data_IF_376284256993
#
_entry.id   IF_376284256993
#
_cell.length_a   1.000
_cell.length_b   1.000
_cell.length_c   1.000
_cell.angle_alpha   90.00
_cell.angle_beta   90.00
_cell.angle_gamma   90.00
#
_symmetry.space_group_name_H-M   'P 1'
#
loop_
_entity.id
_entity.type
_entity.pdbx_description
1 polymer ?
#
# COMPACT_ATOMS: atom_id res chain seq x y z
N UNK A 1 -12.77 -56.02 16.04
CA UNK A 1 -11.85 -55.08 15.05
C UNK A 1 -12.90 -55.43 13.82
N UNK A 2 -12.53 -54.60 13.02
CA UNK A 2 -11.98 -53.37 13.13
C UNK A 2 -13.64 -53.20 12.65
N UNK A 3 -13.59 -51.79 12.22
CA UNK A 3 -12.83 -50.20 11.64
C UNK A 3 -13.48 -48.53 12.44
N UNK A 4 -12.31 -48.20 12.48
CA UNK A 4 -11.76 -46.93 12.81
C UNK A 4 -12.30 -46.69 11.28
N UNK A 5 -13.60 -45.16 11.58
CA UNK A 5 -13.99 -44.10 10.13
C UNK A 5 -13.41 -42.75 11.37
N UNK A 6 -12.21 -42.20 11.39
CA UNK A 6 -11.88 -41.43 11.73
C UNK A 6 -12.14 -40.37 10.96
N UNK A 7 -13.51 -39.30 10.93
CA UNK A 7 -13.92 -38.64 9.99
C UNK A 7 -12.93 -37.18 10.25
N UNK A 8 -10.82 -37.13 9.73
CA UNK A 8 -10.83 -36.18 9.40
C UNK A 8 -11.49 -35.12 9.01
N UNK A 9 -12.37 -34.43 9.56
CA UNK A 9 -12.65 -33.14 8.49
C UNK A 9 -11.31 -32.20 8.76
N UNK A 10 -10.60 -32.40 7.92
CA UNK A 10 -9.80 -31.08 7.44
C UNK A 10 -10.93 -30.16 6.70
N UNK A 11 -11.54 -29.22 7.81
CA UNK A 11 -12.06 -28.02 7.01
C UNK A 11 -10.98 -26.91 7.60
N UNK A 12 -10.15 -27.11 6.12
CA UNK A 12 -8.45 -25.89 6.25
C UNK A 12 -10.11 -25.25 5.46
N UNK A 13 -10.22 -23.89 5.73
CA UNK A 13 -10.90 -22.88 5.82
C UNK A 13 -10.39 -21.70 6.27
N UNK A 14 -9.15 -21.79 6.91
CA UNK A 14 -8.46 -20.05 6.88
C UNK A 14 -8.02 -19.29 6.10
N UNK A 15 -8.18 -19.41 4.78
CA UNK A 15 -7.54 -18.74 3.99
C UNK A 15 -8.15 -17.56 3.23
N UNK A 16 -9.52 -17.42 3.58
CA UNK A 16 -9.90 -16.04 3.06
C UNK A 16 -10.19 -14.66 4.27
N UNK A 17 -9.30 -14.55 5.13
CA UNK A 17 -9.35 -13.45 5.77
C UNK A 17 -8.84 -12.78 5.42
N UNK A 18 -9.06 -11.67 4.29
CA UNK A 18 -8.78 -10.22 4.01
C UNK A 18 -8.07 -9.66 5.29
N UNK A 19 -7.02 -8.98 5.35
CA UNK A 19 -6.04 -8.14 6.21
C UNK A 19 -6.66 -6.46 6.16
N UNK A 20 -7.23 -6.29 7.20
CA UNK A 20 -8.05 -4.56 6.84
C UNK A 20 -7.45 -4.01 7.85
N UNK A 21 -6.75 -2.76 7.39
CA UNK A 21 -5.72 -1.96 8.04
C UNK A 21 -6.22 -0.05 7.97
N UNK A 22 -7.02 0.16 8.68
CA UNK A 22 -7.77 1.51 9.03
C UNK A 22 -6.66 2.86 9.14
N UNK A 23 -5.50 2.56 9.29
CA UNK A 23 -4.76 3.83 9.43
C UNK A 23 -3.48 3.51 8.59
N UNK A 24 -3.41 4.54 7.42
CA UNK A 24 -2.86 4.71 6.67
C UNK A 24 -1.02 4.47 6.89
N UNK A 25 -0.65 5.34 7.72
CA UNK A 25 0.57 5.03 8.51
C UNK A 25 1.11 3.82 8.82
N UNK A 26 0.20 3.28 9.65
CA UNK A 26 0.73 1.98 10.09
C UNK A 26 1.03 0.83 8.53
N UNK A 27 -0.42 1.14 8.46
CA UNK A 27 -0.65 0.05 7.14
C UNK A 27 0.95 0.12 6.31
N UNK A 28 1.41 1.36 5.92
CA UNK A 28 2.49 1.70 5.19
C UNK A 28 3.88 0.82 5.84
N UNK A 29 3.78 1.19 7.18
CA UNK A 29 4.91 0.66 7.93
C UNK A 29 5.10 -1.07 8.28
N UNK A 30 4.01 -1.75 8.37
CA UNK A 30 3.70 -3.17 8.56
C UNK A 30 4.08 -3.65 6.86
N UNK A 31 3.47 -2.98 5.66
CA UNK A 31 3.98 -3.40 4.37
C UNK A 31 5.67 -3.48 4.26
N UNK A 32 6.02 -2.40 4.38
CA UNK A 32 8.07 -2.10 4.53
C UNK A 32 8.19 -3.04 5.00
N UNK A 33 7.84 -3.36 6.59
CA UNK A 33 8.30 -4.14 7.43
C UNK A 33 8.34 -5.73 6.95
N UNK A 34 7.22 -5.54 5.91
CA UNK A 34 7.02 -7.54 5.47
C UNK A 34 6.12 -8.04 6.52
N UNK A 35 5.42 -7.42 7.21
CA UNK A 35 4.35 -7.72 8.62
C UNK A 35 3.11 -8.29 7.74
N UNK A 36 2.71 -7.74 6.51
CA UNK A 36 1.31 -8.15 6.11
C UNK A 36 1.47 -9.05 4.86
N UNK A 37 0.46 -10.32 4.58
CA UNK A 37 0.55 -10.52 3.26
C UNK A 37 -0.48 -10.69 2.70
N UNK A 38 -0.75 -11.04 1.59
CA UNK A 38 -2.24 -11.00 0.55
C UNK A 38 -3.30 -12.16 0.99
N UNK A 39 -4.56 -12.03 1.19
CA UNK A 39 -5.23 -10.27 0.47
C UNK A 39 -5.20 -9.70 1.66
N UNK A 40 -5.16 -8.32 1.41
CA UNK A 40 -5.02 -6.83 2.18
C UNK A 40 -5.64 -5.62 1.55
N UNK A 41 -6.52 -5.24 2.56
CA UNK A 41 -7.61 -4.11 2.03
C UNK A 41 -6.82 -2.93 3.08
N UNK A 42 -6.34 -1.90 2.55
CA UNK A 42 -6.28 -0.32 3.49
C UNK A 42 -7.49 0.42 3.12
N UNK A 43 -7.96 0.08 4.57
CA UNK A 43 -9.17 1.70 4.35
C UNK A 43 -9.04 3.21 4.74
N UNK A 44 -9.12 3.92 3.83
CA UNK A 44 -8.57 5.43 4.21
C UNK A 44 -10.24 5.86 4.34
N UNK A 45 -10.48 7.01 4.52
CA UNK A 45 -11.31 8.17 4.52
C UNK A 45 -12.08 8.45 3.43
N UNK A 46 -13.04 8.55 3.96
CA UNK A 46 -14.26 9.00 2.39
C UNK A 46 -14.48 7.91 1.52
N UNK A 47 -14.42 7.08 2.36
CA UNK A 47 -14.71 5.20 1.71
C UNK A 47 -13.84 4.97 0.35
N UNK A 48 -12.56 4.90 0.63
CA UNK A 48 -11.45 5.28 -0.63
C UNK A 48 -10.72 3.96 0.02
N UNK A 49 -11.03 2.75 -0.81
CA UNK A 49 -9.77 1.73 0.17
C UNK A 49 -8.36 1.63 -0.99
N UNK A 50 -7.28 0.50 -0.39
CA UNK A 50 -6.32 0.75 -1.39
C UNK A 50 -6.03 -1.06 -1.14
N UNK A 51 -6.26 -1.93 -2.24
CA UNK A 51 -6.15 -3.21 -1.85
C UNK A 51 -5.07 -4.32 -2.46
N UNK A 52 -4.76 -5.01 -2.16
CA UNK A 52 -3.87 -6.05 -2.90
C UNK A 52 -4.36 -7.57 -2.34
N UNK A 53 -4.64 -8.15 -3.89
CA UNK A 53 -5.27 -9.48 -3.52
C UNK A 53 -4.16 -10.48 -4.14
N UNK A 54 -3.19 -10.38 -3.89
CA UNK A 54 -1.70 -11.42 -4.33
C UNK A 54 -0.73 -10.48 -4.10
N UNK A 55 -0.08 -11.59 -3.31
CA UNK A 55 1.59 -11.15 -2.87
C UNK A 55 2.13 -10.20 -4.15
N UNK A 56 2.33 -10.70 -5.32
CA UNK A 56 2.48 -9.93 -6.17
C UNK A 56 2.33 -8.77 -6.43
N UNK A 57 0.88 -8.11 -5.75
CA UNK A 57 0.49 -6.76 -5.77
C UNK A 57 1.05 -6.01 -4.47
N UNK A 58 1.81 -6.51 -3.52
CA UNK A 58 1.71 -5.55 -2.17
C UNK A 58 3.40 -4.49 -2.86
N UNK A 59 3.96 -4.77 -3.39
CA UNK A 59 5.12 -3.67 -3.69
C UNK A 59 3.89 -2.58 -4.47
N UNK A 60 3.07 -2.61 -5.75
CA UNK A 60 2.31 -1.68 -6.20
C UNK A 60 1.42 -1.12 -4.98
N UNK A 61 1.05 -1.93 -3.91
CA UNK A 61 0.02 -0.90 -2.75
C UNK A 61 0.62 -0.39 -2.14
N UNK A 62 2.00 -0.97 -1.82
CA UNK A 62 3.30 0.44 -1.03
C UNK A 62 3.44 1.11 -1.69
N UNK A 63 3.55 1.58 -2.90
CA UNK A 63 3.87 2.97 -3.44
C UNK A 63 2.62 3.35 -4.08
N UNK A 64 1.55 3.06 -4.04
CA UNK A 64 0.07 3.89 -4.15
C UNK A 64 -0.71 4.51 -2.63
N UNK A 65 0.03 3.89 -1.55
CA UNK A 65 -0.43 4.07 -0.04
C UNK A 65 1.05 5.26 0.23
N UNK A 66 2.01 4.84 -0.30
CA UNK A 66 2.85 6.35 0.27
C UNK A 66 2.58 7.35 -0.88
N UNK A 67 1.99 7.33 -1.96
CA UNK A 67 1.68 8.34 -2.93
C UNK A 67 0.38 8.78 -2.28
N UNK A 68 -1.03 8.20 -1.94
CA UNK A 68 -1.80 9.34 -0.98
C UNK A 68 -1.62 9.76 0.33
N UNK A 69 -0.40 8.97 0.90
CA UNK A 69 0.21 9.99 2.40
C UNK A 69 0.56 11.37 1.56
N UNK A 70 1.58 10.92 0.52
CA UNK A 70 2.26 12.91 0.44
C UNK A 70 0.93 13.55 -0.09
N UNK A 71 0.00 13.31 -0.80
CA UNK A 71 -1.35 13.67 -1.85
C UNK A 71 -1.61 14.71 -0.22
N UNK A 72 -2.12 13.43 0.65
CA UNK A 72 -3.05 14.04 1.87
C UNK A 72 -2.20 15.14 2.81
N UNK A 73 -0.72 14.86 2.86
CA UNK A 73 0.02 16.19 3.70
C UNK A 73 0.08 17.27 2.83
N UNK A 74 0.15 17.22 1.25
CA UNK A 74 0.12 18.62 0.48
C UNK A 74 -1.28 19.28 0.72
N UNK A 75 -2.33 18.20 0.48
CA UNK A 75 -3.67 19.04 0.67
C UNK A 75 -4.31 19.72 1.91
N UNK A 76 -3.43 19.27 3.13
CA UNK A 76 -3.71 19.65 4.82
C UNK A 76 -2.41 21.03 4.61
N UNK A 77 -1.55 21.86 3.31
CA UNK A 77 -0.40 22.06 3.96
C UNK A 77 0.44 22.55 4.33
N UNK A 78 0.98 20.67 4.98
CA UNK A 78 2.17 20.29 5.49
C UNK A 78 3.47 20.35 4.88
N UNK A 79 4.24 20.69 5.69
CA UNK A 79 5.44 21.46 4.93
C UNK A 79 5.84 19.70 4.57
N UNK A 80 6.43 18.89 3.61
CA UNK A 80 6.79 17.82 3.01
C UNK A 80 8.23 17.98 2.55
N UNK A 81 8.83 17.62 3.95
CA UNK A 81 10.40 17.47 2.91
C UNK A 81 10.35 16.72 1.95
N UNK A 82 11.02 17.31 0.95
CA UNK A 82 11.51 16.40 -0.31
C UNK A 82 12.45 15.75 0.16
N UNK A 83 12.30 14.03 0.01
CA UNK A 83 13.28 13.48 0.10
C UNK A 83 14.67 13.98 -0.72
N UNK A 84 15.86 13.85 0.00
CA UNK A 84 17.47 14.47 -0.45
C UNK A 84 18.00 13.47 -1.47
N UNK A 85 17.08 12.53 -1.25
CA UNK A 85 17.66 11.34 -2.93
C UNK A 85 17.18 11.76 -4.26
N UNK A 86 16.47 12.98 -4.02
CA UNK A 86 16.62 13.91 -5.56
C UNK A 86 18.02 14.93 -5.33
N UNK A 87 18.83 13.64 -5.76
CA UNK A 87 20.23 14.42 -5.77
C UNK A 87 20.41 15.45 -6.49
N UNK A 88 21.36 16.60 -6.20
CA UNK A 88 21.81 17.84 -6.99
C UNK A 88 22.41 17.77 -7.64
N UNK A 89 22.93 16.61 -7.79
CA UNK A 89 23.20 16.54 -9.53
C UNK A 89 22.75 15.62 -10.92
N UNK A 90 21.59 15.42 -10.46
CA UNK A 90 20.67 14.69 -11.31
C UNK A 90 18.99 16.00 -11.27
N UNK A 91 18.45 16.26 -12.66
CA UNK A 91 17.30 17.04 -12.77
C UNK A 91 16.32 16.06 -12.19
N UNK A 92 16.34 17.09 -11.04
CA UNK A 92 14.78 16.43 -10.16
C UNK A 92 13.28 15.98 -11.22
N UNK A 93 13.39 16.57 -12.21
CA UNK A 93 12.52 16.73 -13.04
C UNK A 93 12.94 16.01 -14.39
N UNK A 94 12.55 15.30 -15.51
CA UNK A 94 12.37 15.40 -16.91
C UNK A 94 12.25 16.68 -17.31
N UNK A 95 12.70 17.57 -18.29
CA UNK A 95 12.26 18.40 -19.03
C UNK A 95 11.02 18.03 -19.28
N UNK A 96 10.38 17.44 -20.03
CA UNK A 96 9.26 17.51 -20.66
C UNK A 96 8.38 17.44 -19.34
N UNK A 97 8.50 17.34 -18.01
CA UNK A 97 7.70 17.11 -16.96
C UNK A 97 7.54 18.65 -16.36
N UNK A 98 8.84 19.58 -16.48
CA UNK A 98 9.12 21.13 -16.33
C UNK A 98 8.07 21.63 -17.30
N UNK A 99 8.13 21.34 -18.74
CA UNK A 99 7.15 21.77 -18.93
C UNK A 99 5.83 21.90 -19.59
N UNK A 100 5.57 20.66 -18.84
CA UNK A 100 3.77 20.53 -18.55
C UNK A 100 3.63 21.15 -17.49
N UNK A 101 4.47 21.15 -16.35
CA UNK A 101 4.29 22.40 -15.38
C UNK A 101 4.28 23.46 -15.45
N UNK A 102 5.43 24.20 -16.29
CA UNK A 102 4.95 25.66 -16.66
C UNK A 102 3.86 26.28 -17.61
N UNK A 103 3.31 25.04 -18.56
CA UNK A 103 1.83 25.27 -18.81
C UNK A 103 0.65 24.97 -18.13
N UNK A 104 0.38 24.39 -16.92
CA UNK A 104 -0.49 25.12 -16.34
C UNK A 104 -0.60 25.88 -15.05
N UNK A 105 0.31 26.88 -15.08
CA UNK A 105 0.24 28.32 -14.32
C UNK A 105 -0.46 29.54 -14.85
#
# INVERSE_FOLDING_TARGET
MPESRATIMSSSSDTDQTTILSDLSAAIEALEKGKVSAPVRIEVEDGIALEALETCELAALLQRARGLRLITMLAAGENVERPANMRLDKPALHPRVREILDALK
#
